data_IF_534816636121
#
_entry.id   IF_534816636121
#
_cell.length_a   1.000
_cell.length_b   1.000
_cell.length_c   1.000
_cell.angle_alpha   90.00
_cell.angle_beta   90.00
_cell.angle_gamma   90.00
#
_symmetry.space_group_name_H-M   'P 1'
#
loop_
_entity.id
_entity.type
_entity.pdbx_description
1 polymer ?
#
# COMPACT_ATOMS: atom_id res chain seq x y z
N UNK A 1 -4.88 -17.08 -4.61
CA UNK A 1 -5.45 -16.85 -3.01
C UNK A 1 -6.59 -17.62 -3.37
N UNK A 2 -6.54 -18.84 -2.64
CA UNK A 2 -7.55 -19.88 -2.47
C UNK A 2 -9.03 -19.31 -1.81
N UNK A 3 -10.13 -19.92 -1.71
CA UNK A 3 -10.66 -19.41 -0.70
C UNK A 3 -10.58 -20.29 0.50
N UNK A 4 -10.09 -21.50 0.19
CA UNK A 4 -9.43 -22.25 0.97
C UNK A 4 -9.79 -22.15 2.55
N UNK A 5 -10.81 -22.59 2.44
CA UNK A 5 -11.98 -22.51 4.14
C UNK A 5 -11.17 -23.89 5.14
N UNK A 6 -10.61 -24.48 4.84
CA UNK A 6 -10.09 -25.29 5.88
C UNK A 6 -11.08 -26.44 5.92
N UNK A 7 -11.93 -26.96 4.92
CA UNK A 7 -12.75 -28.13 5.36
C UNK A 7 -12.24 -28.82 3.96
N UNK A 8 -12.27 -30.47 4.22
CA UNK A 8 -11.74 -31.32 3.34
C UNK A 8 -12.30 -31.58 2.45
N UNK A 9 -13.60 -31.42 2.28
CA UNK A 9 -14.42 -31.53 0.95
C UNK A 9 -14.38 -30.13 -0.10
N UNK A 10 -14.38 -29.38 0.81
CA UNK A 10 -14.83 -27.58 -0.31
C UNK A 10 -12.87 -27.80 -0.87
N UNK A 11 -12.13 -27.71 0.08
CA UNK A 11 -10.36 -27.88 0.09
C UNK A 11 -10.00 -28.46 -0.93
N UNK A 12 -10.55 -30.15 -1.44
CA UNK A 12 -10.38 -31.05 -2.36
C UNK A 12 -11.22 -30.20 -4.03
N UNK A 13 -12.36 -29.97 -3.76
CA UNK A 13 -13.02 -29.19 -4.66
C UNK A 13 -12.49 -27.99 -5.46
N UNK A 14 -12.11 -27.27 -4.47
CA UNK A 14 -11.18 -25.93 -4.93
C UNK A 14 -10.02 -26.70 -5.66
N UNK A 15 -9.19 -27.77 -5.23
CA UNK A 15 -7.46 -28.08 -5.73
C UNK A 15 -8.06 -28.70 -6.94
N UNK A 16 -9.27 -29.39 -7.13
CA UNK A 16 -9.87 -30.01 -8.60
C UNK A 16 -10.51 -29.21 -9.45
N UNK A 17 -10.50 -28.11 -9.15
CA UNK A 17 -11.33 -26.64 -9.84
C UNK A 17 -9.52 -26.27 -10.20
N UNK A 18 -8.61 -26.49 -9.31
CA UNK A 18 -7.56 -25.50 -10.15
C UNK A 18 -6.87 -26.27 -11.01
N UNK A 19 -6.55 -27.68 -10.73
CA UNK A 19 -5.85 -28.61 -11.60
C UNK A 19 -6.94 -28.60 -13.06
N UNK A 20 -8.02 -28.20 -12.88
CA UNK A 20 -9.00 -28.54 -14.17
C UNK A 20 -8.23 -27.67 -15.18
N UNK A 21 -8.10 -26.13 -14.21
CA UNK A 21 -7.94 -24.94 -15.14
C UNK A 21 -6.63 -24.95 -15.37
N UNK A 22 -5.34 -25.28 -14.93
CA UNK A 22 -4.21 -24.70 -14.53
C UNK A 22 -3.15 -25.88 -14.86
N UNK A 23 -3.38 -27.09 -14.78
CA UNK A 23 -2.34 -28.12 -15.02
C UNK A 23 -1.33 -28.16 -16.19
N UNK A 24 -2.48 -27.71 -17.39
CA UNK A 24 -1.96 -28.18 -18.84
C UNK A 24 -0.86 -26.76 -18.56
N UNK A 25 -1.07 -25.65 -17.31
CA UNK A 25 0.13 -24.30 -18.14
C UNK A 25 1.42 -24.54 -16.60
N UNK A 26 1.27 -25.58 -16.06
CA UNK A 26 1.96 -25.61 -15.03
C UNK A 26 2.81 -26.73 -14.52
N UNK A 27 3.95 -27.00 -14.23
CA UNK A 27 4.42 -28.48 -13.90
C UNK A 27 5.58 -28.37 -12.28
N UNK A 28 5.69 -29.56 -12.30
CA UNK A 28 6.29 -29.97 -11.14
C UNK A 28 7.55 -28.78 -10.86
N UNK A 29 8.78 -28.95 -11.73
CA UNK A 29 9.46 -27.33 -12.33
C UNK A 29 9.11 -25.76 -11.99
N UNK A 30 7.47 -25.65 -12.31
CA UNK A 30 7.31 -24.42 -12.51
C UNK A 30 5.44 -24.20 -11.82
N UNK A 31 5.40 -24.59 -10.69
CA UNK A 31 4.11 -25.03 -10.12
C UNK A 31 3.24 -23.75 -9.68
N UNK A 32 1.83 -23.77 -10.07
CA UNK A 32 1.28 -22.87 -9.27
C UNK A 32 0.89 -22.79 -7.77
N UNK A 33 1.24 -21.69 -7.31
CA UNK A 33 1.55 -21.55 -6.06
C UNK A 33 0.29 -21.14 -5.65
N UNK A 34 -0.36 -22.23 -4.14
CA UNK A 34 -2.29 -21.97 -4.04
C UNK A 34 -1.63 -21.78 -2.56
N UNK A 35 -1.90 -20.71 -1.95
CA UNK A 35 -2.06 -20.01 -0.68
C UNK A 35 -3.66 -19.57 -0.30
N UNK A 36 -4.46 -19.34 0.96
CA UNK A 36 -5.39 -18.79 1.19
C UNK A 36 -4.84 -17.99 2.83
N UNK A 37 -4.85 -16.83 3.10
CA UNK A 37 -4.94 -15.81 4.22
C UNK A 37 -5.69 -15.96 4.94
N UNK A 38 -6.56 -17.18 5.25
CA UNK A 38 -7.73 -17.61 5.79
C UNK A 38 -7.26 -18.49 7.10
N UNK A 39 -5.72 -19.02 6.93
CA UNK A 39 -5.10 -19.64 8.07
C UNK A 39 -4.55 -18.85 8.73
N UNK A 40 -3.95 -17.19 8.90
CA UNK A 40 -3.65 -16.46 9.00
C UNK A 40 -4.78 -15.69 9.94
N UNK A 41 -5.81 -15.35 9.71
CA UNK A 41 -6.48 -14.28 10.28
C UNK A 41 -8.16 -14.89 10.08
N UNK A 42 -8.49 -16.01 9.80
CA UNK A 42 -9.74 -16.64 10.00
C UNK A 42 -10.60 -16.29 8.64
N UNK A 43 -11.57 -16.89 8.76
CA UNK A 43 -13.17 -16.79 7.62
C UNK A 43 -13.34 -15.14 7.76
N UNK A 44 -13.04 -14.25 7.13
CA UNK A 44 -13.38 -12.67 7.89
C UNK A 44 -15.13 -12.68 7.06
N UNK A 45 -15.76 -13.96 6.57
CA UNK A 45 -16.86 -14.07 6.28
C UNK A 45 -17.31 -13.01 4.95
N UNK A 46 -18.21 -11.87 5.05
CA UNK A 46 -18.17 -10.83 3.92
C UNK A 46 -17.25 -10.26 3.66
N UNK A 47 -15.97 -9.85 4.14
CA UNK A 47 -14.98 -9.06 4.28
C UNK A 47 -13.88 -10.53 3.56
N UNK A 48 -13.82 -11.40 3.23
CA UNK A 48 -12.74 -12.69 3.17
C UNK A 48 -12.31 -12.06 1.89
N UNK A 49 -13.28 -11.56 0.61
CA UNK A 49 -12.72 -11.36 -0.40
C UNK A 49 -11.45 -9.85 -0.49
N UNK A 50 -12.00 -9.10 0.35
CA UNK A 50 -11.19 -7.81 0.72
C UNK A 50 -9.96 -8.22 1.16
N UNK A 51 -9.91 -9.24 2.32
CA UNK A 51 -8.76 -9.16 2.99
C UNK A 51 -7.89 -9.86 1.99
N UNK A 52 -8.17 -11.09 1.24
CA UNK A 52 -7.60 -11.42 0.14
C UNK A 52 -6.83 -11.04 -0.54
N UNK A 53 -7.37 -9.95 -1.03
CA UNK A 53 -7.57 -8.77 -2.16
C UNK A 53 -5.74 -8.18 -1.51
N UNK A 54 -6.10 -7.56 -0.33
CA UNK A 54 -5.24 -7.13 0.63
C UNK A 54 -3.97 -7.69 0.43
N UNK A 55 -4.03 -9.01 0.81
CA UNK A 55 -2.76 -9.93 1.30
C UNK A 55 -2.03 -9.99 -0.36
N UNK A 56 -3.12 -10.03 -1.43
CA UNK A 56 -2.06 -9.90 -2.67
C UNK A 56 -1.23 -8.42 -3.27
N UNK A 57 -2.11 -7.83 -2.96
CA UNK A 57 -1.72 -6.16 -2.88
C UNK A 57 -0.27 -6.25 -2.62
N UNK A 58 -0.73 -6.59 -1.36
CA UNK A 58 0.96 -6.75 -0.58
C UNK A 58 1.81 -7.74 -0.89
N UNK A 59 1.62 -8.99 -1.41
CA UNK A 59 2.48 -9.33 -2.31
C UNK A 59 3.56 -9.13 -3.51
N UNK A 60 2.48 -8.52 -4.45
CA UNK A 60 2.79 -8.05 -5.70
C UNK A 60 3.72 -7.14 -4.75
N UNK A 61 3.37 -5.58 -3.79
CA UNK A 61 4.29 -4.60 -3.28
C UNK A 61 5.83 -5.66 -2.87
N UNK A 62 5.86 -6.36 -2.36
CA UNK A 62 6.98 -6.99 -1.48
C UNK A 62 7.77 -7.94 -2.63
N UNK A 63 7.10 -8.52 -3.52
CA UNK A 63 7.74 -9.90 -4.27
C UNK A 63 7.95 -10.85 -3.83
N UNK A 64 6.95 -11.31 -3.11
CA UNK A 64 6.87 -12.19 -2.05
C UNK A 64 5.63 -13.10 -2.36
N UNK A 65 5.73 -14.53 -2.11
CA UNK A 65 4.45 -15.12 -1.46
C UNK A 65 4.94 -16.09 -0.43
N UNK A 66 4.41 -15.57 0.91
CA UNK A 66 4.52 -15.74 1.79
C UNK A 66 3.84 -17.38 2.12
N UNK A 67 4.25 -17.92 3.41
CA UNK A 67 4.21 -19.30 3.33
C UNK A 67 2.53 -19.84 3.79
N UNK A 68 2.01 -20.59 3.39
CA UNK A 68 0.99 -21.37 4.53
C UNK A 68 0.97 -21.71 5.79
N UNK A 69 0.44 -20.64 6.84
CA UNK A 69 0.55 -20.71 7.81
C UNK A 69 -0.56 -21.90 8.33
N UNK A 70 -0.31 -22.26 9.50
CA UNK A 70 -0.60 -23.94 9.98
C UNK A 70 -0.69 -25.11 9.35
N UNK A 71 0.17 -25.37 8.22
CA UNK A 71 0.09 -25.91 7.66
C UNK A 71 0.94 -27.71 8.27
N UNK A 72 0.57 -28.53 9.03
CA UNK A 72 1.34 -29.20 9.45
C UNK A 72 1.64 -30.56 8.25
N UNK A 73 0.57 -31.27 7.44
CA UNK A 73 0.70 -31.78 6.68
C UNK A 73 -0.10 -31.49 5.60
N UNK A 74 -0.43 -32.15 4.24
CA UNK A 74 -1.28 -31.70 3.45
C UNK A 74 -2.39 -33.24 3.21
N UNK A 75 -3.40 -32.47 3.28
CA UNK A 75 -4.78 -33.83 3.51
C UNK A 75 -4.50 -34.92 2.17
N UNK A 76 -3.99 -36.46 2.42
CA UNK A 76 -3.82 -37.15 2.18
C UNK A 76 -4.97 -37.24 0.41
N UNK A 77 -6.06 -36.90 1.07
CA UNK A 77 -7.10 -37.13 -0.14
C UNK A 77 -6.83 -35.63 -1.27
N UNK A 78 -6.17 -34.75 -1.42
CA UNK A 78 -5.89 -34.14 -2.52
C UNK A 78 -4.20 -34.79 -3.42
N UNK A 79 -4.22 -35.50 -3.17
CA UNK A 79 -3.02 -36.52 -3.99
C UNK A 79 -1.86 -35.93 -4.11
N UNK A 80 -1.19 -36.18 -5.03
CA UNK A 80 0.40 -35.12 -5.04
C UNK A 80 0.01 -33.67 -5.54
N UNK A 81 0.38 -32.95 -5.25
CA UNK A 81 0.08 -31.63 -5.19
C UNK A 81 0.93 -31.34 -6.33
N UNK A 82 2.64 -31.67 -6.13
CA UNK A 82 3.74 -31.16 -6.90
C UNK A 82 3.76 -31.76 -8.28
N UNK A 83 3.35 -33.00 -8.60
CA UNK A 83 3.41 -33.66 -10.00
C UNK A 83 2.05 -32.89 -10.49
N UNK A 84 0.69 -32.86 -9.46
CA UNK A 84 -0.03 -32.11 -10.90
C UNK A 84 0.18 -30.83 -11.01
N UNK A 85 1.32 -30.30 -11.16
CA UNK A 85 1.54 -28.67 -11.18
C UNK A 85 1.44 -27.57 -9.75
N UNK A 86 0.59 -27.72 -8.95
CA UNK A 86 0.50 -27.18 -7.55
C UNK A 86 1.29 -27.41 -6.59
N UNK A 87 1.54 -25.92 -6.04
CA UNK A 87 2.20 -26.50 -4.57
C UNK A 87 1.80 -25.25 -3.52
N UNK A 88 1.54 -26.04 -2.33
CA UNK A 88 1.68 -24.98 -1.01
C UNK A 88 2.63 -24.63 -0.36
N UNK A 89 3.23 -23.56 -0.66
CA UNK A 89 4.25 -23.28 -0.01
C UNK A 89 4.94 -23.21 1.06
N UNK A 90 5.52 -23.81 2.02
CA UNK A 90 6.01 -24.25 3.28
C UNK A 90 7.15 -23.20 3.87
N UNK A 91 7.13 -22.28 2.83
CA UNK A 91 8.48 -21.29 3.28
C UNK A 91 7.89 -20.12 2.48
N UNK A 92 8.02 -18.81 3.20
CA UNK A 92 8.47 -17.17 2.19
C UNK A 92 8.99 -17.90 1.00
N UNK A 93 8.70 -17.79 0.25
CA UNK A 93 9.34 -17.48 -1.59
C UNK A 93 9.29 -15.99 -1.85
N UNK A 94 10.56 -15.84 -2.93
CA UNK A 94 10.46 -14.72 -3.66
C UNK A 94 10.12 -15.18 -4.34
N UNK A 95 8.82 -13.91 -5.22
CA UNK A 95 8.19 -13.90 -6.43
C UNK A 95 9.09 -13.67 -7.42
N UNK A 96 9.61 -14.02 -8.22
CA UNK A 96 10.14 -14.10 -9.05
C UNK A 96 9.13 -13.52 -10.80
N UNK A 97 9.74 -12.36 -11.60
CA UNK A 97 9.30 -12.12 -12.48
C UNK A 97 9.71 -12.39 -13.87
N UNK A 98 9.49 -12.82 -14.54
CA UNK A 98 10.03 -12.90 -15.93
C UNK A 98 9.84 -11.73 -16.64
N UNK A 99 11.26 -11.91 -17.67
CA UNK A 99 11.32 -9.88 -17.73
C UNK A 99 10.32 -9.68 -19.02
N UNK A 100 9.15 -10.93 -19.25
CA UNK A 100 8.23 -10.72 -20.74
C UNK A 100 7.25 -10.52 -19.78
N UNK A 101 6.66 -11.29 -19.10
CA UNK A 101 5.68 -11.89 -18.46
C UNK A 101 4.97 -10.98 -17.03
N UNK A 102 4.25 -10.00 -16.56
CA UNK A 102 3.98 -9.62 -15.30
C UNK A 102 3.27 -10.60 -14.54
N UNK A 103 3.62 -10.59 -13.20
CA UNK A 103 3.01 -11.27 -11.92
C UNK A 103 1.95 -11.41 -12.16
N UNK A 104 1.43 -12.55 -12.13
CA UNK A 104 -0.27 -12.35 -12.09
C UNK A 104 -0.84 -13.22 -10.64
N UNK A 105 -1.99 -13.13 -10.29
CA UNK A 105 -2.95 -14.21 -9.48
C UNK A 105 -4.25 -13.79 -9.40
N UNK A 106 -5.13 -15.26 -9.28
CA UNK A 106 -6.57 -15.24 -9.42
C UNK A 106 -6.70 -15.10 -8.07
N UNK A 107 -7.61 -14.72 -7.40
CA UNK A 107 -7.99 -14.48 -6.14
C UNK A 107 -9.29 -15.54 -6.26
N UNK A 108 -10.24 -16.26 -5.71
CA UNK A 108 -11.40 -17.39 -5.84
C UNK A 108 -11.91 -16.90 -4.12
N UNK A 109 -13.18 -16.64 -4.38
CA UNK A 109 -14.50 -16.41 -3.43
C UNK A 109 -15.33 -16.88 -3.48
N UNK A 110 -15.76 -17.78 -2.38
CA UNK A 110 -16.73 -18.85 -2.74
C UNK A 110 -17.98 -18.47 -1.90
N UNK A 111 -19.66 -18.54 -1.69
CA UNK A 111 -20.65 -18.00 -0.99
C UNK A 111 -20.89 -19.18 -0.52
N UNK A 112 -21.45 -18.81 0.44
CA UNK A 112 -22.25 -20.57 0.97
C UNK A 112 -23.43 -20.34 0.24
N UNK A 113 -24.14 -19.49 -0.40
CA UNK A 113 -25.50 -19.49 -0.92
C UNK A 113 -25.10 -20.14 -2.61
N UNK A 114 -23.91 -20.62 -2.95
CA UNK A 114 -23.73 -20.83 -4.05
C UNK A 114 -23.33 -19.43 -4.97
N UNK A 115 -23.15 -18.38 -4.41
CA UNK A 115 -22.61 -17.36 -5.46
C UNK A 115 -20.99 -17.67 -5.32
N UNK A 116 -20.46 -17.91 -6.50
CA UNK A 116 -19.19 -17.77 -6.96
C UNK A 116 -18.48 -16.24 -7.44
N UNK A 117 -17.24 -16.40 -7.01
CA UNK A 117 -16.51 -14.64 -7.58
C UNK A 117 -14.78 -15.12 -7.76
N UNK A 118 -13.98 -14.84 -8.63
CA UNK A 118 -12.78 -14.53 -8.65
C UNK A 118 -12.22 -13.52 -9.45
N UNK A 119 -11.40 -13.44 -9.26
CA UNK A 119 -10.51 -11.55 -9.98
C UNK A 119 -9.11 -12.36 -10.07
N UNK A 120 -8.78 -11.63 -11.19
CA UNK A 120 -7.91 -11.89 -11.93
C UNK A 120 -6.54 -10.08 -11.86
N UNK A 121 -5.76 -10.69 -11.24
CA UNK A 121 -4.93 -9.30 -10.91
C UNK A 121 -3.68 -9.45 -11.52
N UNK A 122 -2.80 -8.39 -12.41
CA UNK A 122 -1.45 -8.08 -12.80
C UNK A 122 -1.15 -6.84 -12.05
N UNK A 123 0.70 -7.53 -11.43
CA UNK A 123 1.26 -6.08 -11.18
C UNK A 123 0.86 -5.22 -11.88
N UNK A 124 1.07 -3.89 -10.69
CA UNK A 124 1.95 -2.63 -11.87
C UNK A 124 3.18 -2.42 -11.74
N UNK A 125 3.59 -2.65 -13.57
CA UNK A 125 4.76 -2.26 -14.03
C UNK A 125 5.45 -1.03 -13.66
N UNK A 126 5.87 -0.71 -12.69
CA UNK A 126 6.54 0.77 -12.19
C UNK A 126 7.44 1.40 -13.55
N UNK A 127 8.38 -0.04 -13.97
CA UNK A 127 9.80 0.67 -15.06
C UNK A 127 9.41 1.12 -15.85
N UNK A 128 7.77 0.78 -16.35
CA UNK A 128 6.90 1.24 -17.86
C UNK A 128 6.61 2.91 -17.31
N UNK A 129 6.19 3.08 -16.47
CA UNK A 129 5.61 4.54 -16.23
C UNK A 129 6.66 5.39 -15.47
N UNK A 130 8.12 4.91 -15.19
CA UNK A 130 8.89 5.64 -15.01
C UNK A 130 9.62 6.39 -16.46
N UNK A 131 9.58 5.32 -17.20
CA UNK A 131 10.52 6.49 -18.16
C UNK A 131 9.54 7.03 -19.03
N UNK A 132 8.29 6.97 -18.45
CA UNK A 132 7.44 8.14 -19.24
C UNK A 132 7.71 9.22 -18.38
N UNK A 133 7.61 9.66 -17.29
CA UNK A 133 7.28 11.12 -16.40
C UNK A 133 9.33 11.48 -16.23
N UNK A 134 10.53 10.65 -16.68
CA UNK A 134 11.83 11.55 -16.51
C UNK A 134 11.96 12.12 -18.26
N UNK A 135 11.33 12.38 -19.13
CA UNK A 135 11.53 13.42 -19.81
C UNK A 135 11.08 15.00 -19.73
N UNK A 136 11.01 15.25 -18.45
CA UNK A 136 11.13 16.69 -18.11
C UNK A 136 12.59 17.40 -17.69
N UNK A 137 13.28 17.42 -18.69
CA UNK A 137 14.08 18.01 -18.71
C UNK A 137 14.03 19.87 -18.88
N UNK A 138 12.72 20.04 -17.79
CA UNK A 138 12.90 21.43 -17.67
C UNK A 138 13.26 22.09 -16.51
N UNK A 139 14.28 23.46 -16.83
CA UNK A 139 15.35 23.35 -15.42
C UNK A 139 14.72 23.59 -14.38
N UNK A 140 15.27 22.46 -13.36
CA UNK A 140 14.34 22.17 -12.29
C UNK A 140 14.73 23.40 -11.20
N UNK A 141 14.75 24.26 -11.07
CA UNK A 141 14.68 25.58 -10.12
C UNK A 141 14.08 25.03 -8.76
N UNK A 142 15.01 24.28 -8.01
CA UNK A 142 15.15 23.96 -6.77
C UNK A 142 13.94 24.91 -5.72
N UNK A 143 12.85 25.24 -5.10
CA UNK A 143 12.60 25.95 -4.12
C UNK A 143 13.36 25.90 -3.11
N UNK A 144 13.76 27.38 -2.84
CA UNK A 144 14.73 27.42 -1.30
C UNK A 144 13.87 26.79 -0.34
N UNK A 145 12.51 27.01 -0.06
CA UNK A 145 11.71 26.47 0.84
C UNK A 145 10.03 25.73 0.10
N UNK A 146 9.64 25.29 1.02
CA UNK A 146 8.18 24.42 0.66
C UNK A 146 7.87 24.65 2.27
N UNK A 147 6.59 24.42 1.95
CA UNK A 147 5.05 24.98 2.93
C UNK A 147 4.43 23.15 3.17
N UNK A 148 4.61 22.75 4.24
CA UNK A 148 4.30 21.96 4.63
C UNK A 148 3.10 22.07 5.96
N UNK A 149 1.77 21.50 5.65
CA UNK A 149 0.76 21.84 5.70
C UNK A 149 -0.18 20.21 6.71
N UNK A 150 -0.84 20.67 7.88
CA UNK A 150 -1.37 19.50 8.30
C UNK A 150 -2.78 20.17 9.09
N UNK A 151 -3.69 19.74 9.19
CA UNK A 151 -5.44 19.87 9.30
C UNK A 151 -5.80 18.51 10.06
N UNK A 152 -6.59 18.76 10.85
CA UNK A 152 -7.43 17.54 11.49
C UNK A 152 -8.79 18.24 12.00
N UNK A 153 -9.73 17.17 12.70
CA UNK A 153 -10.85 18.02 13.16
C UNK A 153 -11.01 18.23 14.59
N UNK A 154 -9.69 17.70 15.17
CA UNK A 154 -9.74 17.86 16.78
C UNK A 154 -8.51 18.59 16.83
N UNK A 155 -7.98 19.43 18.02
CA UNK A 155 -6.28 19.57 18.52
C UNK A 155 -6.05 18.07 18.55
N UNK A 156 -6.51 17.23 19.37
CA UNK A 156 -5.60 16.27 19.75
C UNK A 156 -5.59 15.14 18.65
N UNK A 157 -6.59 15.00 17.66
CA UNK A 157 -6.15 14.24 16.37
C UNK A 157 -4.99 15.22 15.69
N UNK A 158 -4.97 16.44 16.00
CA UNK A 158 -3.55 17.85 14.76
C UNK A 158 -2.33 16.87 15.47
N UNK A 159 -2.69 16.61 16.61
CA UNK A 159 -1.21 16.61 17.88
C UNK A 159 -0.83 15.17 17.33
N UNK A 160 -1.71 13.91 17.24
CA UNK A 160 -1.06 12.82 16.56
C UNK A 160 -1.19 12.74 15.20
N UNK A 161 -1.22 13.45 14.45
CA UNK A 161 -0.40 13.36 12.54
C UNK A 161 0.70 14.30 12.99
N UNK A 162 0.60 15.01 13.71
CA UNK A 162 2.42 15.68 13.78
C UNK A 162 3.26 14.34 14.45
N UNK A 163 2.77 13.29 15.50
CA UNK A 163 3.65 12.52 15.95
C UNK A 163 3.62 11.20 14.85
N UNK A 164 2.80 11.25 14.26
CA UNK A 164 3.02 10.38 12.90
C UNK A 164 3.97 11.05 11.57
N UNK A 165 3.66 12.10 11.49
CA UNK A 165 4.73 12.46 10.94
C UNK A 165 6.43 12.59 10.79
N UNK A 166 6.54 12.94 12.28
CA UNK A 166 7.78 12.80 13.27
C UNK A 166 8.23 11.56 12.97
N UNK A 167 7.81 10.64 12.97
CA UNK A 167 8.48 8.91 13.10
C UNK A 167 8.15 8.61 11.52
N UNK A 168 7.23 9.27 11.12
CA UNK A 168 7.40 8.62 9.42
C UNK A 168 8.97 9.16 8.78
N UNK A 169 9.41 10.61 9.30
CA UNK A 169 10.40 11.23 8.46
C UNK A 169 11.62 11.15 9.52
N UNK A 170 11.84 10.53 10.59
CA UNK A 170 12.81 10.68 11.15
C UNK A 170 13.77 8.65 10.78
N UNK A 171 12.85 8.56 10.04
CA UNK A 171 13.73 7.03 9.22
C UNK A 171 14.25 7.42 7.88
N UNK A 172 15.54 7.73 8.29
CA UNK A 172 16.59 7.98 6.99
C UNK A 172 16.75 7.35 6.40
N UNK A 173 16.81 5.72 6.26
CA UNK A 173 16.94 4.85 4.89
C UNK A 173 15.75 5.07 3.71
N UNK A 174 14.75 5.57 4.70
CA UNK A 174 13.33 5.84 3.24
C UNK A 174 12.71 6.99 3.42
N UNK A 175 13.90 8.17 3.89
CA UNK A 175 13.15 9.43 3.33
C UNK A 175 12.57 10.03 2.26
N UNK A 176 11.68 10.39 1.68
CA UNK A 176 11.17 10.93 0.52
C UNK A 176 11.74 12.15 0.50
N UNK A 177 11.25 13.08 -0.84
CA UNK A 177 11.89 14.24 -1.27
C UNK A 177 10.78 15.16 -0.15
N UNK A 178 11.44 16.36 0.30
CA UNK A 178 10.69 16.96 0.61
C UNK A 178 9.60 17.47 0.04
N UNK A 179 10.35 18.59 -1.28
CA UNK A 179 8.87 18.23 -2.32
C UNK A 179 7.73 17.68 -2.08
N UNK A 180 7.82 16.23 -2.31
CA UNK A 180 6.69 15.72 -2.60
C UNK A 180 5.99 15.28 -1.24
N UNK A 181 6.75 15.19 -0.12
CA UNK A 181 6.22 15.10 1.11
C UNK A 181 4.76 16.26 1.22
N UNK A 182 5.39 17.64 1.02
CA UNK A 182 5.02 19.05 1.16
C UNK A 182 4.02 19.28 -0.13
N UNK A 183 4.08 18.83 -1.27
CA UNK A 183 2.81 18.52 -2.21
C UNK A 183 1.86 17.78 -1.78
N UNK A 184 1.86 16.55 -1.27
CA UNK A 184 0.82 15.58 -0.47
C UNK A 184 0.38 16.36 0.48
N UNK A 185 0.90 16.61 1.52
CA UNK A 185 0.39 17.30 2.42
C UNK A 185 -0.22 18.46 2.08
N UNK A 186 0.15 19.06 1.21
CA UNK A 186 -0.88 20.47 1.06
C UNK A 186 -2.27 20.24 -0.23
N UNK A 187 -1.86 19.23 -1.26
CA UNK A 187 -2.67 19.06 -2.34
C UNK A 187 -3.15 17.80 -2.55
N UNK A 188 -2.76 16.77 -1.79
CA UNK A 188 -3.54 15.65 -1.56
C UNK A 188 -4.27 15.40 -0.79
N UNK A 189 -4.27 15.89 0.22
CA UNK A 189 -5.66 16.03 1.72
C UNK A 189 -6.45 17.24 2.07
N UNK A 190 -7.08 16.43 2.66
CA UNK A 190 -8.10 17.50 3.25
C UNK A 190 -7.92 18.40 3.87
N UNK A 191 -8.60 20.25 4.36
CA UNK A 191 -8.21 21.06 4.95
C UNK A 191 -9.29 21.41 5.87
N UNK A 192 -8.98 20.76 7.09
CA UNK A 192 -10.18 21.04 8.12
C UNK A 192 -9.71 22.64 9.35
N UNK A 193 -10.35 22.24 10.17
CA UNK A 193 -9.64 23.63 10.88
C UNK A 193 -9.08 23.73 12.19
N UNK A 194 -8.62 23.06 12.46
CA UNK A 194 -7.54 22.84 13.37
C UNK A 194 -6.13 22.18 12.20
N UNK A 195 -5.63 23.53 12.43
CA UNK A 195 -4.22 23.59 11.24
C UNK A 195 -2.56 23.68 11.94
N UNK A 196 -1.83 23.40 11.30
CA UNK A 196 -0.55 24.04 11.60
C UNK A 196 0.31 24.02 10.01
N UNK A 197 1.09 25.19 9.69
CA UNK A 197 1.48 25.64 8.51
C UNK A 197 3.29 25.61 8.71
N UNK A 198 4.20 25.02 8.37
CA UNK A 198 5.72 25.30 8.23
C UNK A 198 6.14 26.00 7.03
N UNK A 199 6.67 26.47 6.83
CA UNK A 199 8.22 26.98 5.72
C UNK A 199 9.22 25.97 6.46
N UNK A 200 9.52 24.98 5.32
CA UNK A 200 10.85 24.62 5.48
C UNK A 200 11.59 24.16 4.41
N UNK A 201 13.15 24.57 4.45
CA UNK A 201 13.94 24.16 3.00
C UNK A 201 14.93 22.42 3.21
N UNK A 202 14.29 21.95 4.29
CA UNK A 202 14.98 21.10 4.75
C UNK A 202 13.96 19.67 5.19
N UNK A 203 14.47 18.54 5.07
CA UNK A 203 13.57 17.31 6.00
C UNK A 203 13.69 17.43 7.45
N UNK A 204 14.80 17.98 7.47
CA UNK A 204 15.40 17.72 9.25
C UNK A 204 14.85 19.06 9.80
N UNK A 205 14.84 20.44 9.22
CA UNK A 205 14.60 21.89 9.28
C UNK A 205 12.78 21.75 9.42
N UNK A 206 12.12 20.86 8.77
CA UNK A 206 10.92 20.45 9.25
C UNK A 206 10.63 19.34 10.43
N UNK A 207 11.28 18.16 10.39
CA UNK A 207 11.53 17.96 11.96
C UNK A 207 11.86 18.29 13.09
N UNK A 208 12.85 19.59 12.99
CA UNK A 208 12.91 20.30 13.96
C UNK A 208 11.89 21.48 14.34
N UNK A 209 11.58 21.77 13.19
CA UNK A 209 9.82 22.43 13.34
C UNK A 209 8.80 21.74 14.10
N UNK A 210 8.26 20.67 13.50
CA UNK A 210 7.53 19.44 14.22
C UNK A 210 7.67 19.25 15.41
N UNK A 211 8.64 19.48 15.70
CA UNK A 211 8.82 18.79 16.95
C UNK A 211 9.30 20.20 17.91
N UNK A 212 9.26 21.22 17.58
CA UNK A 212 9.06 22.59 18.80
C UNK A 212 7.88 22.98 18.81
N UNK A 213 6.83 22.30 18.04
CA UNK A 213 5.52 22.73 17.85
C UNK A 213 4.88 21.51 18.29
N UNK A 214 4.85 20.76 19.35
CA UNK A 214 3.96 20.06 20.35
C UNK A 214 3.59 20.69 21.77
N UNK A 215 4.08 22.03 21.79
CA UNK A 215 3.53 23.04 22.70
C UNK A 215 2.61 23.92 22.79
N UNK A 216 2.15 24.11 21.11
CA UNK A 216 1.47 25.72 20.89
C UNK A 216 0.18 24.98 20.45
N UNK A 217 -0.83 25.69 21.14
CA UNK A 217 -2.51 25.84 20.75
C UNK A 217 -2.90 26.50 19.47
N UNK A 218 -3.56 25.27 18.94
CA UNK A 218 -4.22 25.35 17.28
C UNK A 218 -5.26 26.65 16.95
N UNK A 219 -4.87 27.45 16.31
CA UNK A 219 -5.97 28.99 16.15
C UNK A 219 -6.43 28.02 15.14
N UNK A 220 -7.94 27.85 15.59
CA UNK A 220 -9.10 27.99 14.27
C UNK A 220 -9.20 28.78 13.31
N UNK A 221 -9.19 28.50 11.78
CA UNK A 221 -9.16 29.65 10.95
C UNK A 221 -10.14 29.97 10.45
N UNK A 222 -11.33 30.12 11.17
CA UNK A 222 -12.72 30.43 10.97
C UNK A 222 -13.08 32.02 11.21
N UNK A 223 -12.30 32.93 10.74
CA UNK A 223 -11.83 34.18 11.33
C UNK A 223 -11.53 35.42 10.42
N UNK A 224 -10.94 34.95 9.25
CA UNK A 224 -10.55 35.66 8.04
C UNK A 224 -11.99 36.36 6.82
N UNK A 225 -12.29 37.33 7.00
CA UNK A 225 -13.59 38.08 6.31
C UNK A 225 -13.04 38.44 5.30
N UNK A 226 -11.76 39.37 5.30
CA UNK A 226 -11.34 39.81 3.84
C UNK A 226 -9.90 40.06 3.74
N UNK A 227 -9.13 39.78 2.71
CA UNK A 227 -8.00 39.92 1.90
C UNK A 227 -7.62 41.53 1.69
N UNK A 228 -6.66 42.22 1.96
CA UNK A 228 -6.38 43.53 1.40
C UNK A 228 -4.71 44.03 1.19
N UNK A 229 -4.46 44.42 0.19
CA UNK A 229 -3.16 44.68 -0.29
C UNK A 229 -2.88 45.54 -0.01
N UNK A 230 -1.45 46.42 0.49
CA UNK A 230 -1.50 47.00 0.94
C UNK A 230 -0.26 47.81 0.04
N UNK A 231 0.16 48.62 -1.04
CA UNK A 231 1.26 48.73 -1.67
C UNK A 231 2.06 49.63 -1.09
N UNK A 232 3.44 49.45 -0.76
CA UNK A 232 4.18 50.57 -0.64
C UNK A 232 4.56 51.30 -0.97
N UNK A 233 4.53 53.16 -0.69
CA UNK A 233 5.22 54.06 -1.32
C UNK A 233 6.75 54.04 -1.50
N UNK A 234 7.33 55.44 -2.26
CA UNK A 234 8.47 55.34 -1.97
C UNK A 234 9.44 55.08 -0.68
N UNK A 235 10.45 54.72 -0.77
CA UNK A 235 11.42 54.57 0.70
C UNK A 235 11.34 52.66 0.87
N UNK A 236 10.99 52.37 0.38
CA UNK A 236 10.71 50.75 0.89
C UNK A 236 11.44 49.86 0.19
N UNK A 237 12.68 50.34 -0.58
CA UNK A 237 13.55 49.51 -1.86
C UNK A 237 14.79 49.40 -0.38
N UNK A 238 15.73 48.29 -0.78
CA UNK A 238 16.53 48.04 0.26
C UNK A 238 17.56 47.44 -1.12
#
# INVERSE_FOLDING_TARGET
EAHGTGTQAGDKQEIEALRTVFSQHHSAANPLMVTSMKSNIGHCEAASGAASLVKLLLMFRKKEIPFQTGLSSINPSLGDLQSSGLLVPRRTEKWSRPKTTPRRAVLSNFGASGSNSALLLEEWDRDSTANSQHNVQNGNLERSAYVFALSAKTEKALQSAVRRHIDFLSKEECRPLLRDVCYTATARRQHYDHRLSLACGSIDGLLTNLKSHQATTSISTSSVTATVFVFTGQGAQW
#
